data_IF_031747318502
#
_entry.id   IF_031747318502
#
_cell.length_a   1.000
_cell.length_b   1.000
_cell.length_c   1.000
_cell.angle_alpha   90.00
_cell.angle_beta   90.00
_cell.angle_gamma   90.00
#
_symmetry.space_group_name_H-M   'P 1'
#
loop_
_entity.id
_entity.type
_entity.pdbx_description
1 polymer ?
#
# COMPACT_ATOMS: atom_id res chain seq x y z
N UNK A 1 -3.03 -1.73 -17.65
CA UNK A 1 -4.59 -1.63 -17.57
C UNK A 1 -4.90 -1.31 -15.85
N UNK A 2 -5.43 -0.05 -15.64
CA UNK A 2 -5.93 0.39 -14.62
C UNK A 2 -7.87 0.36 -14.69
N UNK A 3 -8.20 -0.35 -14.22
CA UNK A 3 -9.88 -0.47 -14.37
C UNK A 3 -10.24 0.51 -13.29
N UNK A 4 -10.04 1.05 -12.49
CA UNK A 4 -10.40 2.23 -12.14
C UNK A 4 -10.75 3.14 -12.62
N UNK A 5 -9.37 3.49 -12.93
CA UNK A 5 -9.57 4.65 -14.25
C UNK A 5 -10.36 4.68 -15.17
N UNK A 6 -9.96 3.54 -15.86
CA UNK A 6 -11.02 3.29 -17.40
C UNK A 6 -12.38 3.36 -16.63
N UNK A 7 -12.99 2.98 -15.65
CA UNK A 7 -14.33 3.01 -15.21
C UNK A 7 -14.44 4.87 -15.07
N UNK A 8 -13.71 5.04 -14.29
CA UNK A 8 -13.76 6.61 -14.30
C UNK A 8 -14.45 7.49 -15.33
N UNK A 9 -13.29 7.01 -16.42
CA UNK A 9 -12.80 7.86 -17.51
C UNK A 9 -14.30 7.38 -18.33
N UNK A 10 -14.73 6.31 -18.25
CA UNK A 10 -16.08 5.88 -18.57
C UNK A 10 -17.64 6.96 -17.87
N UNK A 11 -17.42 6.40 -16.57
CA UNK A 11 -18.35 7.79 -16.00
C UNK A 11 -17.90 8.81 -16.38
N UNK A 12 -17.48 9.70 -17.34
CA UNK A 12 -17.34 11.11 -16.82
C UNK A 12 -18.15 11.22 -18.61
N UNK A 13 -18.50 10.44 -19.47
CA UNK A 13 -19.79 10.08 -20.29
C UNK A 13 -19.24 11.32 -21.63
N UNK A 14 -17.46 11.30 -21.52
CA UNK A 14 -16.86 11.96 -22.53
C UNK A 14 -16.69 11.60 -23.73
N UNK A 15 -17.32 11.55 -24.97
CA UNK A 15 -16.53 11.37 -26.22
C UNK A 15 -15.03 11.67 -26.51
N UNK A 16 -14.22 10.80 -26.39
CA UNK A 16 -12.59 10.73 -26.57
C UNK A 16 -12.28 12.10 -25.66
N UNK A 17 -11.95 11.33 -24.57
CA UNK A 17 -11.32 12.14 -23.20
C UNK A 17 -10.09 12.83 -24.02
N UNK A 18 -9.65 14.26 -23.82
CA UNK A 18 -8.52 14.61 -23.92
C UNK A 18 -7.89 14.56 -22.71
N UNK A 19 -6.38 14.90 -22.56
CA UNK A 19 -5.27 14.17 -21.50
C UNK A 19 -5.82 15.38 -20.64
N UNK A 20 -6.67 16.07 -20.22
CA UNK A 20 -6.64 16.80 -19.21
C UNK A 20 -8.08 16.33 -18.23
N UNK A 21 -8.89 15.44 -18.93
CA UNK A 21 -9.69 14.74 -18.66
C UNK A 21 -9.24 13.69 -17.88
N UNK A 22 -8.16 12.72 -18.41
CA UNK A 22 -7.81 11.51 -18.06
C UNK A 22 -6.83 12.56 -16.48
N UNK A 23 -6.08 13.08 -17.09
CA UNK A 23 -5.43 13.79 -15.52
C UNK A 23 -6.64 14.31 -14.63
N UNK A 24 -7.38 14.60 -14.80
CA UNK A 24 -8.44 15.30 -13.57
C UNK A 24 -8.78 14.11 -13.07
N UNK A 25 -9.11 13.08 -14.22
CA UNK A 25 -9.60 11.19 -13.20
C UNK A 25 -9.03 11.20 -12.49
N UNK A 26 -7.11 11.23 -12.98
CA UNK A 26 -6.28 10.76 -12.20
C UNK A 26 -6.23 11.61 -10.59
N UNK A 27 -6.12 12.71 -10.53
CA UNK A 27 -6.25 13.28 -9.50
C UNK A 27 -7.35 13.28 -8.81
N UNK A 28 -8.44 13.26 -9.22
CA UNK A 28 -9.75 12.93 -8.01
C UNK A 28 -9.83 11.15 -7.56
N UNK A 29 -9.10 10.16 -8.09
CA UNK A 29 -8.80 8.93 -7.92
C UNK A 29 -8.20 8.46 -6.94
N UNK A 30 -7.05 10.00 -6.77
CA UNK A 30 -5.64 10.05 -5.88
C UNK A 30 -5.95 10.51 -4.49
N UNK A 31 -6.79 11.46 -4.58
CA UNK A 31 -7.61 12.18 -3.23
C UNK A 31 -8.61 11.40 -2.74
N UNK A 32 -9.03 10.74 -3.65
CA UNK A 32 -10.07 9.73 -2.67
C UNK A 32 -9.60 8.54 -1.90
N UNK A 33 -8.51 8.33 -2.64
CA UNK A 33 -7.70 7.19 -1.93
C UNK A 33 -6.13 7.08 -1.11
N UNK A 34 -5.91 8.37 -1.21
CA UNK A 34 -4.35 8.88 -0.85
C UNK A 34 -4.84 9.94 0.10
N UNK A 35 -4.28 10.34 1.31
CA UNK A 35 -4.69 10.95 2.49
C UNK A 35 -3.26 12.13 1.37
N UNK A 36 -3.94 13.61 2.25
CA UNK A 36 -3.46 14.66 1.87
C UNK A 36 -2.06 14.74 3.11
N UNK A 37 -0.59 14.85 2.81
CA UNK A 37 0.37 14.72 2.80
C UNK A 37 0.71 15.91 4.29
N UNK A 38 -0.32 17.06 3.35
CA UNK A 38 -0.03 18.12 4.45
C UNK A 38 -0.82 18.81 6.04
N UNK A 39 -2.38 17.44 5.78
CA UNK A 39 -3.15 17.39 6.56
C UNK A 39 -3.05 16.37 7.62
N UNK A 40 -2.26 14.82 6.98
CA UNK A 40 -2.30 13.66 7.05
C UNK A 40 -0.77 13.54 6.57
N UNK A 41 0.26 13.89 7.74
CA UNK A 41 2.06 13.51 7.23
C UNK A 41 2.41 12.06 7.20
N UNK A 42 2.75 11.78 5.86
CA UNK A 42 3.03 10.46 5.39
C UNK A 42 3.96 10.44 4.19
N UNK A 43 4.71 9.41 3.87
CA UNK A 43 5.49 9.44 3.20
C UNK A 43 5.01 8.68 1.64
N UNK A 44 3.54 8.39 1.44
CA UNK A 44 3.13 7.60 0.42
C UNK A 44 3.09 5.72 1.05
N UNK A 45 2.96 5.53 -0.20
CA UNK A 45 3.54 3.61 0.08
C UNK A 45 5.02 3.51 1.33
N UNK A 46 4.13 2.53 2.49
CA UNK A 46 5.59 2.36 3.35
C UNK A 46 6.09 1.23 3.11
N UNK A 47 5.23 0.54 2.03
CA UNK A 47 5.99 -1.06 1.96
C UNK A 47 5.97 -1.16 0.60
N UNK A 48 6.84 -2.24 0.00
CA UNK A 48 6.51 -2.65 -1.23
C UNK A 48 5.87 -3.72 -1.46
N UNK A 49 5.25 -4.17 -2.95
CA UNK A 49 4.70 -5.23 -3.16
C UNK A 49 5.47 -6.61 -3.13
N UNK A 50 5.15 -7.38 -2.78
CA UNK A 50 5.76 -8.72 -2.28
C UNK A 50 5.69 -8.94 -3.96
N UNK A 51 7.22 -9.67 -4.19
CA UNK A 51 7.70 -10.63 -5.33
C UNK A 51 7.81 -12.24 -4.91
N UNK A 52 7.03 -12.98 -5.81
CA UNK A 52 6.67 -14.23 -5.68
C UNK A 52 7.00 -15.11 -6.81
N UNK A 53 7.77 -16.73 -6.60
CA UNK A 53 7.12 -17.14 -7.78
C UNK A 53 6.07 -17.87 -7.68
N UNK A 54 5.85 -18.91 -8.84
CA UNK A 54 4.52 -19.08 -9.36
C UNK A 54 4.54 -20.33 -8.06
N UNK A 55 5.41 -21.25 -8.10
CA UNK A 55 5.15 -22.29 -6.60
C UNK A 55 4.49 -21.61 -5.66
N UNK A 56 5.38 -20.33 -5.03
CA UNK A 56 5.02 -20.31 -4.10
C UNK A 56 3.01 -19.26 -3.52
N UNK A 57 3.27 -18.97 -4.88
CA UNK A 57 1.20 -18.64 -5.23
C UNK A 57 0.95 -20.03 -5.01
N UNK A 58 0.78 -21.01 -5.67
CA UNK A 58 -0.36 -22.01 -5.84
C UNK A 58 -0.50 -22.23 -4.48
N UNK A 59 0.81 -22.72 -3.61
CA UNK A 59 0.64 -23.30 -2.15
C UNK A 59 -0.42 -21.60 -1.50
N UNK A 60 -0.05 -20.01 -1.25
CA UNK A 60 -0.77 -19.67 -0.90
C UNK A 60 -2.06 -19.35 -1.52
N UNK A 61 -2.13 -19.74 -2.56
CA UNK A 61 -3.60 -19.92 -3.42
C UNK A 61 -4.20 -20.66 -2.45
N UNK A 62 -4.19 -22.12 -2.36
CA UNK A 62 -4.43 -23.17 -1.32
C UNK A 62 -5.25 -22.48 0.01
N UNK A 63 -4.34 -21.64 0.88
CA UNK A 63 -5.03 -21.43 1.67
C UNK A 63 -5.64 -20.06 2.19
N UNK A 64 -5.46 -19.22 0.97
CA UNK A 64 -6.35 -17.87 0.99
C UNK A 64 -6.31 -17.53 -0.62
N UNK A 65 -7.86 -18.28 -1.03
CA UNK A 65 -8.35 -18.41 -2.45
C UNK A 65 -8.59 -16.99 -3.30
N UNK A 66 -8.89 -15.77 -2.19
CA UNK A 66 -9.16 -14.52 -2.59
C UNK A 66 -7.63 -13.77 -2.46
N UNK A 67 -6.67 -14.48 -2.20
CA UNK A 67 -5.44 -13.65 -2.31
C UNK A 67 -5.27 -13.05 -3.66
N UNK A 68 -5.39 -12.13 -4.17
CA UNK A 68 -5.21 -11.10 -5.20
C UNK A 68 -3.30 -11.03 -5.79
N UNK A 69 -3.40 -11.01 -7.10
CA UNK A 69 -2.02 -11.01 -7.42
C UNK A 69 -1.77 -10.30 -8.90
N UNK A 70 -1.13 -10.04 -9.58
CA UNK A 70 -0.20 -9.77 -10.62
C UNK A 70 0.49 -9.98 -11.30
N UNK A 71 0.21 -10.57 -12.48
CA UNK A 71 1.57 -11.08 -13.11
C UNK A 71 2.65 -10.09 -13.51
N UNK A 72 3.74 -10.19 -13.74
CA UNK A 72 4.78 -9.30 -13.74
C UNK A 72 5.34 -9.85 -15.23
N UNK A 73 4.96 -9.54 -16.40
CA UNK A 73 5.96 -9.77 -17.44
C UNK A 73 7.09 -9.26 -17.90
N UNK A 74 7.97 -10.37 -17.44
CA UNK A 74 9.58 -9.79 -17.10
C UNK A 74 10.30 -10.95 -17.97
N UNK A 75 10.83 -10.50 -19.36
CA UNK A 75 11.11 -11.66 -20.33
C UNK A 75 12.43 -12.65 -19.65
N UNK A 76 12.74 -12.57 -18.49
CA UNK A 76 13.59 -13.22 -17.74
C UNK A 76 12.81 -13.99 -16.54
N UNK A 77 12.03 -13.71 -16.25
CA UNK A 77 11.63 -14.81 -15.13
C UNK A 77 9.89 -14.43 -14.49
N UNK A 78 9.09 -15.85 -14.71
CA UNK A 78 8.19 -15.96 -14.66
C UNK A 78 7.99 -15.49 -12.41
N UNK A 79 7.88 -14.14 -12.50
CA UNK A 79 7.48 -13.68 -11.18
C UNK A 79 6.18 -13.00 -11.51
N UNK A 80 5.35 -13.33 -9.88
CA UNK A 80 4.11 -12.53 -9.61
C UNK A 80 4.67 -11.47 -8.47
N UNK A 81 3.20 -10.44 -8.44
CA UNK A 81 3.65 -9.59 -7.48
C UNK A 81 2.06 -9.79 -6.29
N UNK A 82 2.41 -9.79 -5.36
CA UNK A 82 1.61 -9.73 -4.27
C UNK A 82 1.22 -8.43 -3.76
N UNK A 83 -0.20 -7.88 -4.08
CA UNK A 83 -0.50 -6.27 -3.26
C UNK A 83 -0.09 -6.73 -1.85
N UNK A 84 0.81 -5.58 -1.08
CA UNK A 84 1.26 -5.23 0.02
C UNK A 84 -0.14 -4.96 1.32
N UNK A 85 -1.00 -4.23 0.61
CA UNK A 85 -1.71 -3.78 1.05
C UNK A 85 -2.79 -4.61 1.52
N UNK A 86 -3.21 -5.78 0.82
CA UNK A 86 -4.33 -7.19 1.08
C UNK A 86 -3.43 -7.85 2.36
N UNK A 87 -2.25 -8.06 2.43
CA UNK A 87 -1.34 -9.00 3.26
C UNK A 87 -1.14 -8.14 4.59
N UNK A 88 -1.20 -6.96 4.47
CA UNK A 88 -1.50 -5.90 6.11
C UNK A 88 -2.96 -5.72 6.56
N UNK A 89 -4.01 -5.38 5.52
CA UNK A 89 -5.03 -5.54 5.66
C UNK A 89 -5.90 -7.18 6.37
N UNK A 90 -5.15 -7.84 5.51
CA UNK A 90 -5.80 -9.47 6.26
C UNK A 90 -5.00 -9.52 7.50
N UNK A 91 -3.80 -9.36 7.96
CA UNK A 91 -2.95 -9.26 8.98
C UNK A 91 -4.07 -7.97 10.41
N UNK A 92 -4.97 -7.50 9.66
CA UNK A 92 -5.87 -6.70 10.70
C UNK A 92 -4.98 -5.14 10.98
N UNK A 93 -4.41 -4.86 10.47
CA UNK A 93 -3.54 -3.68 10.46
C UNK A 93 -3.85 -2.41 9.97
N UNK A 94 -4.98 -2.42 8.91
CA UNK A 94 -6.01 -1.33 8.10
C UNK A 94 -6.44 -0.51 9.35
N UNK A 95 -6.39 0.60 9.50
CA UNK A 95 -6.90 1.30 10.56
C UNK A 95 -6.02 1.74 12.15
N UNK A 96 -5.37 1.05 11.95
CA UNK A 96 -4.59 0.46 13.15
C UNK A 96 -3.65 1.49 13.90
N UNK A 97 -3.98 1.76 14.84
CA UNK A 97 -2.94 2.67 15.43
C UNK A 97 -2.19 2.72 16.97
N UNK A 98 -0.84 2.86 16.71
CA UNK A 98 0.09 2.51 17.56
C UNK A 98 0.41 4.24 17.93
N UNK A 99 0.40 4.69 19.48
CA UNK A 99 0.58 6.01 20.22
C UNK A 99 -0.06 6.90 18.67
N UNK A 100 0.98 7.70 17.99
CA UNK A 100 0.89 8.83 17.21
C UNK A 100 0.80 8.39 15.84
N UNK A 101 1.08 6.97 15.47
CA UNK A 101 1.29 6.40 14.03
C UNK A 101 0.15 5.71 13.67
N UNK A 102 -0.22 5.12 12.42
CA UNK A 102 -2.20 5.44 12.03
C UNK A 102 -1.40 4.07 10.45
N UNK A 103 -1.89 3.32 10.78
CA UNK A 103 -1.98 2.88 9.23
C UNK A 103 -3.63 3.27 8.70
N UNK A 104 -3.11 4.25 7.44
CA UNK A 104 -4.64 4.54 6.73
C UNK A 104 -5.67 3.44 6.65
N UNK A 105 -6.96 4.10 7.12
CA UNK A 105 -8.20 3.60 7.41
C UNK A 105 -9.02 3.18 5.90
N UNK A 106 -8.46 3.51 4.76
CA UNK A 106 -8.50 3.40 3.34
C UNK A 106 -7.84 2.99 2.65
N UNK A 107 -6.32 3.04 2.84
CA UNK A 107 -4.98 2.38 2.09
C UNK A 107 -4.31 1.78 3.00
N UNK A 108 -4.14 0.49 3.48
CA UNK A 108 -3.39 -0.04 4.33
C UNK A 108 -2.00 -0.16 3.90
N UNK A 109 -1.39 0.59 2.62
CA UNK A 109 -0.17 0.73 2.20
C UNK A 109 0.66 2.44 3.23
N UNK A 110 -0.58 2.85 3.57
CA UNK A 110 -0.17 4.59 3.89
C UNK A 110 0.23 4.51 5.29
N UNK A 111 1.00 4.82 5.99
CA UNK A 111 1.43 4.96 7.05
C UNK A 111 1.47 6.13 7.55
N UNK A 112 0.71 6.99 8.32
CA UNK A 112 0.52 8.22 8.90
C UNK A 112 1.09 8.63 10.68
N UNK A 113 1.65 9.74 10.61
CA UNK A 113 2.07 10.28 11.61
C UNK A 113 1.31 11.74 11.92
N UNK A 114 0.26 10.92 13.28
CA UNK A 114 -0.71 12.37 13.85
C UNK A 114 0.03 12.84 14.97
N UNK A 115 1.52 12.86 15.12
CA UNK A 115 1.55 13.67 16.42
C UNK A 115 2.76 14.47 15.77
N UNK A 116 1.91 15.59 15.08
CA UNK A 116 3.16 16.45 15.04
C UNK A 116 2.79 17.81 15.82
N UNK A 117 1.51 17.67 16.91
CA UNK A 117 1.25 18.49 17.64
C UNK A 117 1.72 18.83 18.79
N UNK A 118 2.38 17.18 19.22
CA UNK A 118 2.97 16.76 20.08
C UNK A 118 4.83 17.15 20.38
N UNK A 119 4.94 17.61 19.08
CA UNK A 119 6.76 18.03 19.27
C UNK A 119 7.36 16.72 18.64
N UNK A 120 8.44 17.33 17.50
CA UNK A 120 9.08 16.23 16.95
C UNK A 120 9.81 15.23 17.76
N UNK A 121 9.95 15.50 19.02
CA UNK A 121 11.21 14.98 19.91
C UNK A 121 10.15 13.42 19.67
N UNK A 122 8.56 13.15 20.09
CA UNK A 122 8.38 12.08 20.57
C UNK A 122 7.93 11.05 19.19
N UNK A 123 8.47 11.06 18.01
CA UNK A 123 8.00 10.59 16.98
C UNK A 123 9.75 10.09 15.96
N UNK A 124 10.76 9.62 16.72
CA UNK A 124 11.59 9.16 16.16
C UNK A 124 11.15 7.96 15.43
N UNK A 125 12.38 8.20 14.07
CA UNK A 125 12.45 6.91 13.24
C UNK A 125 12.31 5.64 13.99
N UNK A 126 13.00 5.46 15.04
CA UNK A 126 13.00 4.47 15.48
C UNK A 126 11.17 3.21 15.94
N UNK A 127 10.23 4.59 16.23
CA UNK A 127 8.95 4.46 16.45
C UNK A 127 8.09 3.84 15.67
N UNK A 128 8.52 4.88 14.30
CA UNK A 128 8.19 3.99 12.33
C UNK A 128 8.61 2.43 12.12
N UNK A 129 9.97 2.87 12.34
CA UNK A 129 10.49 1.10 12.26
C UNK A 129 10.02 0.09 13.39
N UNK A 130 9.64 0.29 14.28
CA UNK A 130 8.97 -0.59 15.63
C UNK A 130 7.58 -0.66 15.01
N UNK A 131 6.73 -0.31 14.48
CA UNK A 131 5.55 0.10 14.01
C UNK A 131 5.85 -1.13 12.78
N UNK A 132 6.64 -0.36 11.98
CA UNK A 132 7.14 -1.32 10.43
C UNK A 132 7.15 -2.67 10.85
N UNK A 133 7.98 -3.05 12.00
CA UNK A 133 8.58 -4.56 12.57
C UNK A 133 7.47 -4.82 12.87
N UNK A 134 6.54 -4.68 13.73
CA UNK A 134 5.51 -5.35 13.74
C UNK A 134 4.31 -5.97 12.99
N UNK A 135 3.87 -4.94 11.74
CA UNK A 135 3.76 -5.41 10.69
C UNK A 135 4.03 -6.34 9.91
N UNK A 136 5.95 -5.95 9.23
CA UNK A 136 6.38 -7.75 8.87
C UNK A 136 6.52 -8.54 9.77
N UNK A 137 6.49 -8.79 11.22
CA UNK A 137 6.18 -9.99 11.87
C UNK A 137 4.86 -10.54 12.02
N UNK A 138 4.20 -9.58 11.58
CA UNK A 138 2.83 -10.59 11.35
C UNK A 138 2.46 -11.16 9.92
N UNK A 139 2.96 -10.55 9.04
CA UNK A 139 3.01 -10.80 7.96
C UNK A 139 3.80 -11.62 7.58
N UNK A 140 4.90 -11.96 8.48
CA UNK A 140 6.00 -13.50 7.85
C UNK A 140 5.37 -14.59 8.71
N UNK A 141 4.50 -13.87 9.93
CA UNK A 141 4.42 -15.53 10.35
C UNK A 141 3.03 -16.21 9.97
N UNK A 142 2.39 -15.14 9.36
CA UNK A 142 1.09 -15.93 8.76
C UNK A 142 0.61 -16.27 7.12
N UNK A 143 2.04 -15.65 6.76
CA UNK A 143 2.26 -15.91 5.33
C UNK A 143 3.78 -16.46 4.68
N UNK A 144 4.47 -16.23 6.00
CA UNK A 144 5.74 -16.80 5.36
C UNK A 144 6.58 -15.78 4.17
N UNK A 145 5.95 -14.58 4.34
CA UNK A 145 6.51 -13.75 3.27
C UNK A 145 7.22 -12.45 4.21
N UNK A 146 7.89 -11.82 3.57
CA UNK A 146 8.84 -10.90 4.31
C UNK A 146 8.65 -9.53 3.41
N UNK A 147 7.62 -8.59 3.91
CA UNK A 147 7.83 -6.80 3.46
C UNK A 147 8.90 -6.18 3.46
N UNK A 148 9.05 -5.94 2.08
CA UNK A 148 10.26 -4.33 2.06
C UNK A 148 9.76 -3.11 2.60
N UNK A 149 10.61 -2.57 3.30
CA UNK A 149 10.06 -0.72 3.43
C UNK A 149 10.45 -0.14 2.41
N UNK A 150 9.78 0.53 1.83
CA UNK A 150 9.76 2.02 0.60
C UNK A 150 10.56 3.14 0.56
N UNK A 151 10.36 3.67 1.74
CA UNK A 151 11.01 4.55 1.78
C UNK A 151 12.52 4.89 2.44
N UNK A 152 13.41 5.79 2.19
CA UNK A 152 14.84 5.56 2.92
C UNK A 152 14.75 6.35 4.24
N UNK A 153 15.36 5.71 4.77
CA UNK A 153 15.69 6.20 6.24
C UNK A 153 17.34 7.28 6.53
N UNK A 154 17.13 8.61 6.13
CA UNK A 154 18.09 9.23 6.26
C UNK A 154 18.37 9.67 7.65
N UNK A 155 19.92 9.10 7.90
CA UNK A 155 20.75 9.22 9.03
C UNK A 155 21.60 11.17 9.39
#
# INVERSE_FOLDING_TARGET
DYPSLRQRIVALDVPNPHAVDIFQAVINLREKKLPDPKLLPNAGSFFKNVQINPATLERLLEKYPSLPFYEVNDDQSACVKLPAAWLIEYCGFKGQQIGSLVMHANQALVLINKGLDEGFQNNTAEKVLAFADTIIRSVRQEFDLTLDIEPQFIE
#
